data_IF_275395890684
#
_entry.id   IF_275395890684
#
_cell.length_a   1.000
_cell.length_b   1.000
_cell.length_c   1.000
_cell.angle_alpha   90.00
_cell.angle_beta   90.00
_cell.angle_gamma   90.00
#
_symmetry.space_group_name_H-M   'P 1'
#
loop_
_entity.id
_entity.type
_entity.pdbx_description
1 polymer ?
#
# COMPACT_ATOMS: atom_id res chain seq x y z
N UNK A 1 15.48 -0.76 17.66
CA UNK A 1 16.01 0.64 17.20
C UNK A 1 15.28 1.77 17.00
N UNK A 2 15.44 2.51 17.17
CA UNK A 2 14.30 3.97 17.69
C UNK A 2 14.47 4.43 16.80
N UNK A 3 13.13 4.72 15.46
CA UNK A 3 12.60 5.12 14.35
C UNK A 3 11.88 6.62 14.81
N UNK A 4 11.74 7.66 13.64
CA UNK A 4 10.87 8.65 13.86
C UNK A 4 9.75 8.86 12.43
N UNK A 5 8.71 8.80 13.44
CA UNK A 5 6.79 8.25 12.50
C UNK A 5 6.88 9.62 12.38
N UNK A 6 5.94 10.35 11.87
CA UNK A 6 5.08 11.63 11.51
C UNK A 6 3.98 11.22 10.07
N UNK A 7 2.50 11.90 10.54
CA UNK A 7 1.75 11.83 8.96
C UNK A 7 2.39 13.00 8.33
N UNK A 8 2.57 12.85 7.18
CA UNK A 8 2.74 13.80 6.14
C UNK A 8 1.63 14.99 6.24
N UNK A 9 1.96 15.98 5.85
CA UNK A 9 0.91 17.23 6.26
C UNK A 9 -0.29 17.21 5.25
N UNK A 10 0.32 16.81 3.73
CA UNK A 10 -0.39 16.97 2.67
C UNK A 10 -0.97 15.83 2.41
N UNK A 11 -0.26 14.46 3.06
CA UNK A 11 -0.99 13.38 2.22
C UNK A 11 -1.79 12.38 3.14
N UNK A 12 -1.38 12.90 4.47
CA UNK A 12 -1.75 12.17 5.52
C UNK A 12 -1.08 10.77 5.73
N UNK A 13 -0.36 10.36 4.84
CA UNK A 13 0.72 8.80 5.07
C UNK A 13 1.48 9.16 5.82
N UNK A 14 1.60 7.93 6.07
CA UNK A 14 3.17 7.82 7.64
C UNK A 14 4.08 8.13 6.97
N UNK A 15 5.09 8.91 7.55
CA UNK A 15 6.47 9.01 6.86
C UNK A 15 7.21 8.21 8.07
N UNK A 16 8.43 7.00 8.02
CA UNK A 16 9.41 6.43 8.66
C UNK A 16 10.48 7.41 8.31
N UNK A 17 11.46 7.84 9.06
CA UNK A 17 12.56 8.16 9.06
C UNK A 17 13.75 7.54 10.52
N UNK A 18 14.24 6.39 9.87
CA UNK A 18 15.56 5.49 10.26
C UNK A 18 16.81 6.49 10.35
N UNK A 19 16.95 6.86 11.94
CA UNK A 19 18.10 8.01 12.05
C UNK A 19 19.89 7.49 11.88
N UNK A 20 20.28 8.19 10.93
CA UNK A 20 21.75 7.57 11.22
C UNK A 20 22.57 8.10 11.96
N UNK A 21 22.60 7.24 13.17
CA UNK A 21 23.13 7.66 14.56
C UNK A 21 24.69 8.11 14.20
N UNK A 22 25.77 7.28 12.86
CA UNK A 22 27.09 7.35 12.95
C UNK A 22 27.62 8.61 12.54
N UNK A 23 26.62 9.90 11.94
CA UNK A 23 27.37 10.69 11.63
C UNK A 23 27.21 12.06 12.54
N UNK A 24 28.61 12.28 12.45
CA UNK A 24 28.98 13.48 13.52
C UNK A 24 28.07 15.22 13.21
N UNK A 25 27.53 15.58 14.45
CA UNK A 25 26.76 16.42 14.22
C UNK A 25 27.88 18.12 14.65
N UNK A 26 27.89 18.40 13.28
CA UNK A 26 29.44 19.24 13.15
C UNK A 26 28.90 20.45 14.31
N UNK A 27 28.00 20.85 15.02
CA UNK A 27 27.91 21.41 16.00
C UNK A 27 28.02 21.06 17.72
N UNK A 28 27.83 20.07 17.81
CA UNK A 28 28.54 19.30 19.05
C UNK A 28 29.98 18.44 19.01
N UNK A 29 30.12 18.32 17.63
CA UNK A 29 31.61 17.39 17.21
C UNK A 29 30.75 15.79 17.53
N UNK A 30 29.89 15.66 18.04
CA UNK A 30 29.53 14.14 18.55
C UNK A 30 28.19 13.83 17.82
N UNK A 31 28.31 12.54 17.44
CA UNK A 31 27.43 11.71 17.47
C UNK A 31 25.82 11.91 17.19
N UNK A 32 24.90 12.34 16.01
CA UNK A 32 24.01 12.79 16.26
C UNK A 32 22.46 11.16 17.36
N UNK A 33 22.01 12.24 17.87
CA UNK A 33 20.88 11.41 18.58
C UNK A 33 20.06 11.81 17.98
N UNK A 34 18.87 10.93 17.91
CA UNK A 34 17.42 10.31 17.46
C UNK A 34 16.47 11.96 17.39
N UNK A 35 16.78 12.44 18.72
CA UNK A 35 16.14 13.65 18.56
C UNK A 35 16.92 14.65 17.69
N UNK A 36 18.21 14.70 17.70
CA UNK A 36 18.63 15.89 16.93
C UNK A 36 18.07 15.53 15.41
N UNK A 37 17.80 13.98 15.33
CA UNK A 37 17.51 13.98 13.53
C UNK A 37 16.10 14.44 13.39
N UNK A 38 15.29 14.17 14.09
CA UNK A 38 14.00 14.24 14.52
C UNK A 38 13.70 16.02 13.80
N UNK A 39 14.23 16.30 14.89
CA UNK A 39 14.52 18.04 15.12
C UNK A 39 14.80 18.76 13.70
N UNK A 40 15.59 18.07 12.69
CA UNK A 40 16.14 19.23 11.38
C UNK A 40 15.14 18.24 10.13
N UNK A 41 14.49 16.71 10.36
CA UNK A 41 14.34 16.13 9.25
C UNK A 41 12.65 15.96 9.11
N UNK A 42 12.43 16.65 10.68
CA UNK A 42 10.53 16.57 10.09
C UNK A 42 10.28 18.11 10.02
N UNK A 43 9.20 18.21 9.23
CA UNK A 43 9.31 19.39 8.86
C UNK A 43 8.25 20.71 10.00
N UNK A 44 8.95 21.59 10.15
CA UNK A 44 8.45 22.37 11.49
C UNK A 44 7.29 22.46 11.50
N UNK A 45 7.11 22.43 12.51
CA UNK A 45 5.80 22.36 13.32
C UNK A 45 4.46 21.26 12.75
N UNK A 46 5.10 20.28 12.22
CA UNK A 46 4.71 18.74 12.15
C UNK A 46 4.90 17.88 13.55
N UNK A 47 4.24 17.38 14.19
CA UNK A 47 3.52 16.57 15.33
C UNK A 47 4.69 15.40 14.60
N UNK A 48 5.31 14.87 15.52
CA UNK A 48 6.44 13.46 15.52
C UNK A 48 6.39 12.93 16.63
N UNK A 49 7.01 11.18 16.34
CA UNK A 49 6.96 10.33 17.92
C UNK A 49 8.70 9.53 17.46
N UNK A 50 8.94 9.42 18.76
CA UNK A 50 10.07 8.67 18.64
C UNK A 50 9.61 6.96 18.83
N UNK A 51 9.39 5.84 18.28
CA UNK A 51 9.00 4.75 18.71
C UNK A 51 10.31 3.69 18.58
N UNK A 52 9.97 2.44 18.61
CA UNK A 52 10.83 1.50 18.39
C UNK A 52 10.42 0.82 16.90
N UNK A 53 11.48 0.66 16.35
CA UNK A 53 10.98 0.06 14.72
C UNK A 53 10.59 -1.77 14.79
N UNK A 54 10.29 -2.21 15.97
CA UNK A 54 8.88 -2.89 16.39
C UNK A 54 7.57 -2.77 16.04
N UNK A 55 7.31 -1.57 16.01
CA UNK A 55 6.10 -0.93 16.16
C UNK A 55 5.64 -0.61 14.58
N UNK A 56 6.75 -1.12 13.71
CA UNK A 56 6.22 -1.03 12.06
C UNK A 56 5.85 -2.30 11.46
N UNK A 57 4.54 -2.42 11.52
CA UNK A 57 3.70 -3.41 10.80
C UNK A 57 4.76 -4.51 9.92
N UNK A 58 4.66 -5.54 10.15
CA UNK A 58 5.59 -6.50 9.18
C UNK A 58 4.84 -6.79 7.92
N UNK A 59 3.91 -6.37 7.70
CA UNK A 59 3.04 -6.50 6.35
C UNK A 59 3.48 -5.38 6.26
N UNK A 60 3.68 -5.41 4.70
CA UNK A 60 3.95 -3.87 3.95
C UNK A 60 2.91 -3.89 3.03
N UNK A 61 2.08 -4.76 2.25
CA UNK A 61 1.65 -4.92 1.12
C UNK A 61 0.83 -3.38 0.73
N UNK A 62 0.12 -3.03 2.38
CA UNK A 62 -0.43 -1.67 2.25
C UNK A 62 0.11 -0.48 2.81
N UNK A 63 1.64 -0.34 2.74
CA UNK A 63 2.36 0.91 3.27
C UNK A 63 1.84 2.29 2.90
N UNK A 64 1.50 2.02 1.58
CA UNK A 64 0.89 3.64 1.33
C UNK A 64 -0.28 4.24 2.08
N UNK A 65 -1.15 3.15 2.70
CA UNK A 65 -2.53 3.02 4.00
C UNK A 65 -1.86 2.91 5.11
N UNK A 66 -0.80 3.21 5.47
CA UNK A 66 -0.34 3.37 7.04
C UNK A 66 -0.57 4.39 7.26
N UNK A 67 -0.68 4.78 8.51
CA UNK A 67 -1.36 6.26 9.41
C UNK A 67 -0.77 5.89 10.76
N UNK A 68 0.00 7.03 11.17
CA UNK A 68 0.48 7.21 12.82
C UNK A 68 -1.03 7.76 13.51
N UNK A 69 -1.21 6.76 14.83
CA UNK A 69 -1.97 7.36 15.46
C UNK A 69 -1.46 7.73 16.86
N UNK A 70 -1.49 8.86 17.49
CA UNK A 70 -0.96 9.27 18.85
C UNK A 70 0.60 9.80 18.64
N UNK A 71 0.47 10.72 17.25
CA UNK A 71 1.93 11.11 17.07
C UNK A 71 1.93 12.30 18.19
N UNK A 72 2.75 12.16 18.53
CA UNK A 72 3.39 14.00 19.44
C UNK A 72 3.27 13.00 20.54
N UNK A 73 2.51 11.58 21.03
CA UNK A 73 2.71 11.63 22.51
C UNK A 73 2.66 9.96 22.94
N UNK A 74 2.76 9.96 24.08
CA UNK A 74 3.66 8.46 24.43
C UNK A 74 2.62 7.45 23.56
N UNK A 75 3.20 6.45 23.50
CA UNK A 75 2.40 5.46 22.79
C UNK A 75 1.93 5.50 21.65
N UNK A 76 2.36 6.30 20.94
CA UNK A 76 2.23 6.01 19.08
C UNK A 76 2.10 4.70 18.52
N UNK A 77 1.45 4.93 17.61
CA UNK A 77 1.14 2.91 17.24
C UNK A 77 0.67 3.50 15.32
N UNK A 78 1.18 3.03 14.78
CA UNK A 78 0.72 2.65 13.12
C UNK A 78 -0.30 1.57 12.98
N UNK A 79 -1.41 2.31 12.39
CA UNK A 79 -2.30 1.94 11.83
C UNK A 79 -3.17 1.87 10.45
N UNK A 80 -3.70 0.87 9.78
CA UNK A 80 -3.66 0.98 8.28
C UNK A 80 -5.40 1.77 8.01
N UNK A 81 -5.53 2.66 7.10
CA UNK A 81 -6.39 3.29 6.91
C UNK A 81 -6.93 2.03 5.84
N UNK A 82 -8.30 1.73 5.92
CA UNK A 82 -9.00 0.79 5.13
C UNK A 82 -9.20 1.27 3.79
N UNK A 83 -9.66 2.98 4.21
CA UNK A 83 -10.34 3.50 2.74
C UNK A 83 -9.35 3.31 1.81
N UNK A 84 -8.20 4.01 2.25
CA UNK A 84 -6.92 4.01 1.40
C UNK A 84 -6.76 3.17 0.69
N UNK A 85 -6.55 1.68 1.39
CA UNK A 85 -6.06 0.28 1.43
C UNK A 85 -6.50 -0.41 0.23
N UNK A 86 -8.25 -0.09 0.29
CA UNK A 86 -9.31 -0.91 -1.02
C UNK A 86 -8.70 0.37 -2.07
N UNK A 87 -8.86 1.58 -2.11
CA UNK A 87 -8.26 2.33 -2.76
C UNK A 87 -6.54 1.67 -3.70
N UNK A 88 -6.10 1.06 -3.20
CA UNK A 88 -4.60 0.82 -3.60
C UNK A 88 -5.19 -0.50 -3.83
N UNK A 89 -5.94 -1.46 -3.49
CA UNK A 89 -6.17 -2.78 -3.65
C UNK A 89 -6.72 -2.96 -5.16
N UNK A 90 -7.76 -2.44 -5.31
CA UNK A 90 -8.50 -1.53 -6.72
C UNK A 90 -7.33 -1.40 -8.12
N UNK A 91 -6.88 -0.37 -7.35
CA UNK A 91 -5.03 -0.25 -8.55
C UNK A 91 -4.82 -1.38 -8.57
N UNK A 92 -4.11 -2.02 -7.97
CA UNK A 92 -3.40 -3.06 -8.47
C UNK A 92 -4.25 -3.86 -9.12
N UNK A 93 -5.95 -4.36 -8.60
CA UNK A 93 -6.48 -5.24 -9.91
C UNK A 93 -6.58 -4.55 -10.95
N UNK A 94 -6.76 -3.17 -11.54
CA UNK A 94 -6.68 -2.24 -12.87
C UNK A 94 -5.60 -2.12 -13.67
N UNK A 95 -4.63 -2.69 -12.25
CA UNK A 95 -2.79 -2.90 -13.38
C UNK A 95 -2.68 -3.62 -13.71
N UNK A 96 -3.29 -5.03 -13.01
CA UNK A 96 -2.69 -6.71 -13.12
C UNK A 96 -3.53 -6.52 -14.40
N UNK A 97 -5.14 -6.50 -14.45
CA UNK A 97 -5.89 -6.83 -15.72
C UNK A 97 -5.75 -6.30 -17.04
N UNK A 98 -4.59 -5.84 -16.96
CA UNK A 98 -4.73 -4.79 -18.36
C UNK A 98 -3.80 -5.58 -19.28
N UNK A 99 -2.67 -6.02 -18.99
CA UNK A 99 -2.32 -7.27 -20.03
C UNK A 99 -3.32 -8.19 -20.28
N UNK A 100 -3.76 -9.00 -19.00
CA UNK A 100 -5.02 -10.00 -19.48
C UNK A 100 -5.74 -9.48 -20.36
N UNK A 101 -6.49 -8.41 -20.08
CA UNK A 101 -7.41 -8.16 -20.97
C UNK A 101 -7.12 -8.01 -22.71
N UNK A 102 -5.61 -7.67 -22.47
CA UNK A 102 -5.29 -7.16 -24.19
C UNK A 102 -4.92 -8.76 -24.64
N UNK A 103 -4.29 -9.65 -23.63
CA UNK A 103 -4.12 -11.54 -24.50
C UNK A 103 -5.71 -11.52 -24.90
N UNK A 104 -6.87 -11.27 -24.18
CA UNK A 104 -7.90 -11.85 -24.64
C UNK A 104 -8.52 -10.78 -25.60
N UNK A 105 -7.75 -9.89 -25.76
CA UNK A 105 -8.11 -8.73 -27.28
C UNK A 105 -7.78 -9.67 -28.37
N UNK A 106 -6.85 -10.15 -28.75
CA UNK A 106 -5.82 -11.15 -29.88
C UNK A 106 -6.73 -12.35 -30.12
N UNK A 107 -7.17 -13.33 -28.54
CA UNK A 107 -7.35 -14.33 -28.45
C UNK A 107 -8.70 -13.95 -29.58
N UNK A 108 -9.92 -13.09 -28.60
CA UNK A 108 -10.88 -12.99 -29.75
C UNK A 108 -10.66 -12.65 -30.95
N UNK A 109 -10.10 -12.01 -31.63
CA UNK A 109 -9.96 -11.58 -33.00
C UNK A 109 -9.48 -12.56 -33.43
N UNK A 110 -8.85 -13.48 -33.08
CA UNK A 110 -8.67 -14.95 -33.76
C UNK A 110 -9.50 -15.79 -34.20
N UNK A 111 -10.49 -16.13 -32.87
CA UNK A 111 -11.92 -16.88 -32.45
C UNK A 111 -12.83 -15.91 -33.94
N UNK A 112 -12.67 -14.59 -34.07
CA UNK A 112 -13.66 -14.72 -34.87
C UNK A 112 -13.29 -14.92 -36.46
N UNK A 113 -11.80 -14.63 -36.88
CA UNK A 113 -11.00 -15.14 -38.23
C UNK A 113 -11.40 -16.57 -38.27
N UNK A 114 -11.67 -17.01 -37.54
CA UNK A 114 -11.66 -18.88 -37.28
C UNK A 114 -13.32 -19.05 -37.24
N UNK A 115 -14.01 -18.34 -37.08
CA UNK A 115 -15.87 -17.85 -36.80
C UNK A 115 -15.96 -19.18 -35.72
N UNK A 116 -14.66 -19.06 -34.62
CA UNK A 116 -15.14 -20.18 -33.19
C UNK A 116 -16.14 -18.98 -32.72
N UNK A 117 -16.54 -19.91 -31.39
CA UNK A 117 -17.38 -19.62 -30.50
C UNK A 117 -16.15 -18.68 -29.24
N UNK A 118 -16.83 -17.22 -29.21
CA UNK A 118 -16.37 -16.50 -28.58
C UNK A 118 -16.83 -16.31 -27.39
N UNK A 119 -17.70 -16.64 -26.65
CA UNK A 119 -18.72 -16.32 -25.38
C UNK A 119 -17.83 -16.64 -24.17
N UNK A 120 -17.24 -17.75 -24.05
CA UNK A 120 -16.43 -18.10 -22.81
C UNK A 120 -14.96 -16.85 -23.09
N UNK A 121 -14.53 -16.44 -24.22
CA UNK A 121 -13.56 -15.06 -23.72
C UNK A 121 -14.28 -14.21 -23.61
N UNK A 122 -15.47 -13.82 -24.09
CA UNK A 122 -16.40 -12.67 -23.89
C UNK A 122 -16.50 -12.44 -22.28
N UNK A 123 -17.12 -13.87 -21.75
CA UNK A 123 -17.19 -13.69 -19.75
C UNK A 123 -16.22 -13.73 -19.34
N UNK A 124 -14.72 -14.29 -19.66
CA UNK A 124 -13.63 -13.74 -18.84
C UNK A 124 -13.40 -11.88 -18.95
N UNK A 125 -13.36 -11.79 -19.89
CA UNK A 125 -13.07 -10.30 -20.10
C UNK A 125 -14.04 -9.39 -19.02
N UNK A 126 -15.24 -10.08 -19.29
CA UNK A 126 -16.16 -9.28 -18.26
C UNK A 126 -16.12 -8.82 -16.83
N UNK A 127 -15.32 -10.70 -16.50
CA UNK A 127 -15.09 -11.00 -14.72
C UNK A 127 -14.00 -10.15 -14.75
N UNK A 128 -12.91 -10.31 -15.48
CA UNK A 128 -11.71 -8.40 -15.27
C UNK A 128 -12.15 -7.78 -14.93
N UNK A 129 -13.46 -7.25 -16.20
CA UNK A 129 -13.71 -5.47 -15.60
C UNK A 129 -14.26 -5.43 -14.39
N UNK A 130 -15.26 -6.24 -14.26
CA UNK A 130 -16.26 -6.44 -12.93
C UNK A 130 -15.13 -6.36 -11.73
N UNK A 131 -14.07 -7.54 -11.64
CA UNK A 131 -13.29 -7.57 -10.81
C UNK A 131 -12.83 -6.37 -9.88
N UNK A 132 -12.41 -5.13 -9.82
CA UNK A 132 -12.51 -3.65 -9.06
C UNK A 132 -13.43 -3.37 -8.53
N UNK A 133 -14.39 -3.46 -8.68
CA UNK A 133 -15.99 -3.57 -8.43
C UNK A 133 -16.82 -4.73 -7.74
N UNK A 134 -16.24 -6.00 -7.06
CA UNK A 134 -16.65 -7.13 -6.38
C UNK A 134 -16.91 -6.36 -4.60
N UNK A 135 -17.76 -6.50 -5.05
CA UNK A 135 -18.79 -6.47 -3.30
C UNK A 135 -17.84 -6.14 -1.92
N UNK A 136 -16.95 -7.57 -1.92
CA UNK A 136 -16.36 -8.06 -0.66
C UNK A 136 -14.98 -6.84 -0.82
N UNK A 137 -14.59 -6.56 -1.41
CA UNK A 137 -13.51 -5.37 -1.38
C UNK A 137 -13.96 -4.03 -0.62
N UNK A 138 -15.89 -3.87 -0.89
CA UNK A 138 -16.03 -2.50 -0.30
C UNK A 138 -16.86 -2.42 0.75
N UNK A 139 -16.81 -4.36 1.35
CA UNK A 139 -17.34 -4.55 3.12
C UNK A 139 -16.13 -4.78 3.56
N UNK A 140 -14.67 -5.27 2.77
CA UNK A 140 -13.77 -5.71 4.07
C UNK A 140 -13.36 -4.98 5.16
N UNK A 141 -13.05 -5.15 6.27
CA UNK A 141 -13.72 -4.31 7.63
C UNK A 141 -11.73 -4.24 7.78
N UNK A 142 -11.13 -5.07 7.05
CA UNK A 142 -9.62 -4.85 7.72
C UNK A 142 -8.54 -5.23 6.20
N UNK A 143 -6.91 -5.23 6.40
CA UNK A 143 -6.59 -5.49 4.99
C UNK A 143 -6.00 -7.10 5.00
N UNK A 144 -6.40 -7.95 5.54
CA UNK A 144 -6.43 -9.76 5.81
C UNK A 144 -8.04 -10.12 5.15
N UNK A 145 -8.80 -9.72 5.44
CA UNK A 145 -10.10 -9.51 4.72
C UNK A 145 -10.06 -8.82 3.18
N UNK A 146 -9.17 -7.95 2.83
CA UNK A 146 -9.14 -7.29 1.48
C UNK A 146 -8.32 -8.23 1.13
N UNK A 147 -6.89 -8.63 1.49
CA UNK A 147 -6.82 -9.49 0.58
C UNK A 147 -6.85 -10.49 0.11
N UNK A 148 -7.67 -11.35 0.64
CA UNK A 148 -8.50 -12.41 0.40
C UNK A 148 -10.02 -12.04 -0.65
N UNK A 149 -9.90 -10.85 -1.13
CA UNK A 149 -10.70 -10.46 -2.61
C UNK A 149 -9.60 -10.57 -3.31
N UNK A 150 -8.69 -10.60 -3.39
CA UNK A 150 -8.29 -11.14 -5.14
C UNK A 150 -8.37 -12.66 -5.39
N UNK A 151 -9.01 -12.45 -6.45
CA UNK A 151 -9.66 -13.55 -6.88
C UNK A 151 -8.55 -13.89 -8.30
N UNK A 152 -7.53 -14.91 -7.35
CA UNK A 152 -6.20 -15.63 -8.19
C UNK A 152 -6.97 -16.55 -9.78
N UNK A 153 -8.43 -16.80 -9.84
CA UNK A 153 -8.78 -17.68 -10.71
C UNK A 153 -8.78 -16.52 -12.35
N UNK A 154 -9.02 -15.28 -11.73
CA UNK A 154 -8.95 -14.44 -12.45
C UNK A 154 -8.09 -13.62 -13.20
N UNK A 155 -6.96 -13.18 -11.76
CA UNK A 155 -6.05 -12.10 -11.59
C UNK A 155 -4.91 -13.00 -12.15
N UNK A 156 -4.86 -14.00 -11.41
CA UNK A 156 -3.51 -15.29 -11.48
C UNK A 156 -3.05 -14.42 -9.81
N UNK A 157 -1.54 -15.19 -9.52
CA UNK A 157 -1.24 -15.06 -8.39
C UNK A 157 -1.29 -13.73 -7.65
N UNK A 158 -1.69 -13.66 -6.24
CA UNK A 158 -1.72 -12.54 -5.58
C UNK A 158 -0.06 -11.84 -5.21
N UNK A 159 -0.44 -10.65 -5.00
CA UNK A 159 0.46 -9.45 -4.92
C UNK A 159 0.61 -9.93 -3.55
N UNK A 160 0.02 -10.09 -2.51
CA UNK A 160 0.09 -9.98 -0.95
C UNK A 160 0.72 -11.42 -0.56
N UNK A 161 1.25 -12.01 -1.07
CA UNK A 161 1.85 -13.81 -0.31
C UNK A 161 3.30 -13.33 -0.33
#
# INVERSE_FOLDING_TARGET
MSIIIYNDPETGILVETFPCLNQINPATDKPFTVQEVADKDVPDGVAYSIVEDSTIPTDQSFRDAWKGVGIGTTGATITEDITKAKEIHKSNIRNTRKPLLSALDVDFQRALETSADTSAIVAKKQALRDAPAASGITTAANVTDLKAQWDTSILGASPYS
#
